data_IF_645316609078
#
_entry.id   IF_645316609078
#
_cell.length_a   1.000
_cell.length_b   1.000
_cell.length_c   1.000
_cell.angle_alpha   90.00
_cell.angle_beta   90.00
_cell.angle_gamma   90.00
#
_symmetry.space_group_name_H-M   'P 1'
#
loop_
_entity.id
_entity.type
_entity.pdbx_description
1 polymer ?
#
# COMPACT_ATOMS: atom_id res chain seq x y z
N UNK A 1 6.97 -2.46 2.73
CA UNK A 1 5.54 -3.14 3.20
C UNK A 1 5.87 -4.11 2.16
N UNK A 2 4.25 -5.18 2.79
CA UNK A 2 4.29 -6.10 1.67
C UNK A 2 2.51 -5.80 1.63
N UNK A 3 1.76 -7.33 0.91
CA UNK A 3 0.60 -7.28 0.66
C UNK A 3 0.29 -8.59 0.54
N UNK A 4 -0.69 -8.98 1.50
CA UNK A 4 -1.34 -10.66 1.09
C UNK A 4 -2.25 -10.68 0.31
N UNK A 5 -2.37 -11.83 -0.56
CA UNK A 5 -3.61 -11.78 -1.26
C UNK A 5 -4.79 -12.52 -0.71
N UNK A 6 -5.87 -11.88 -1.29
CA UNK A 6 -7.17 -12.45 -0.57
C UNK A 6 -7.42 -13.83 -1.34
N UNK A 7 -8.05 -14.71 -0.47
CA UNK A 7 -8.77 -16.24 -0.46
C UNK A 7 -9.35 -16.35 -1.68
N UNK A 8 -9.76 -14.87 -2.59
CA UNK A 8 -10.71 -15.13 -3.77
C UNK A 8 -10.19 -15.26 -5.00
N UNK A 9 -9.98 -14.29 -5.89
CA UNK A 9 -9.65 -14.16 -7.14
C UNK A 9 -8.73 -12.97 -7.51
N UNK A 10 -7.52 -13.55 -8.01
CA UNK A 10 -6.23 -13.29 -7.90
C UNK A 10 -6.27 -11.55 -8.86
N UNK A 11 -7.70 -11.27 -9.71
CA UNK A 11 -8.19 -9.88 -10.73
C UNK A 11 -8.14 -8.81 -9.88
N UNK A 12 -8.71 -9.38 -8.63
CA UNK A 12 -8.48 -8.34 -7.56
C UNK A 12 -7.69 -7.79 -6.82
N UNK A 13 -6.44 -8.35 -7.28
CA UNK A 13 -5.20 -7.87 -6.18
C UNK A 13 -4.70 -7.04 -6.92
N UNK A 14 -4.18 -6.12 -6.02
CA UNK A 14 -3.56 -4.67 -5.82
C UNK A 14 -2.39 -4.80 -6.53
N UNK A 15 -2.07 -4.05 -7.33
CA UNK A 15 -1.06 -4.12 -8.48
C UNK A 15 -0.38 -2.57 -7.76
N UNK A 16 -1.13 -1.57 -8.13
CA UNK A 16 -0.34 -0.20 -7.75
C UNK A 16 -0.98 0.45 -7.05
N UNK A 17 -0.09 1.06 -6.16
CA UNK A 17 -0.49 1.84 -4.82
C UNK A 17 0.38 3.10 -4.22
N UNK A 18 -0.22 4.14 -3.49
CA UNK A 18 0.33 4.90 -3.30
C UNK A 18 0.37 4.87 -1.79
N UNK A 19 1.24 4.95 -1.15
CA UNK A 19 1.33 5.48 0.62
C UNK A 19 1.43 6.98 0.58
N UNK A 20 0.88 6.99 1.52
CA UNK A 20 1.26 8.91 2.02
C UNK A 20 1.19 8.90 3.70
N UNK A 21 1.95 9.59 3.99
CA UNK A 21 1.88 10.23 5.53
C UNK A 21 1.46 11.73 6.35
N UNK A 22 0.81 12.02 6.95
CA UNK A 22 0.43 12.52 7.62
C UNK A 22 0.78 13.22 8.92
N UNK A 23 1.29 14.16 9.49
CA UNK A 23 1.47 14.76 11.08
C UNK A 23 0.33 15.97 11.14
N UNK A 24 -0.73 16.51 10.47
CA UNK A 24 -1.81 16.98 10.42
C UNK A 24 -2.73 16.80 11.69
N UNK A 25 -3.58 17.36 12.49
CA UNK A 25 -5.04 16.99 12.96
C UNK A 25 -5.43 16.25 12.80
N UNK A 26 -5.98 15.34 13.43
CA UNK A 26 -7.17 14.26 12.36
C UNK A 26 -8.06 14.76 11.93
N UNK A 27 -8.98 15.97 12.23
CA UNK A 27 -10.16 16.54 11.79
C UNK A 27 -9.97 17.08 10.76
N UNK A 28 -8.56 17.35 10.05
CA UNK A 28 -7.83 17.79 8.64
C UNK A 28 -7.70 16.80 7.64
N UNK A 29 -7.49 15.41 8.07
CA UNK A 29 -6.96 14.29 7.20
C UNK A 29 -8.11 13.62 6.21
N UNK A 30 -9.21 14.24 6.28
CA UNK A 30 -10.60 13.78 4.96
C UNK A 30 -9.74 14.83 3.72
N UNK A 31 -8.90 16.32 3.97
CA UNK A 31 -8.55 16.84 2.84
C UNK A 31 -7.10 16.33 2.35
N UNK A 32 -7.50 16.10 0.73
CA UNK A 32 -6.11 15.47 0.13
C UNK A 32 -4.58 16.46 0.10
N UNK A 33 -4.83 17.70 0.46
CA UNK A 33 -3.95 18.32 0.52
C UNK A 33 -2.74 17.94 2.47
N UNK A 34 -3.45 17.43 3.06
CA UNK A 34 -2.85 16.99 3.84
C UNK A 34 -2.10 15.50 3.81
N UNK A 35 -1.72 15.19 3.09
CA UNK A 35 -1.04 14.02 2.65
C UNK A 35 0.17 14.48 1.77
N UNK A 36 1.50 13.39 2.39
CA UNK A 36 2.69 13.69 1.73
C UNK A 36 2.62 12.42 1.21
N UNK A 37 3.16 12.53 -0.06
CA UNK A 37 3.30 11.19 -0.81
C UNK A 37 4.46 10.50 -0.76
N UNK A 38 4.67 9.83 -0.16
CA UNK A 38 6.00 8.44 0.19
C UNK A 38 6.46 7.53 -0.45
N UNK A 39 5.49 7.01 -1.59
CA UNK A 39 5.47 5.63 -2.28
C UNK A 39 4.76 5.94 -3.43
N UNK A 40 5.15 5.46 -4.59
CA UNK A 40 3.72 5.28 -5.54
C UNK A 40 4.38 4.73 -6.92
N UNK A 41 3.68 3.17 -6.53
CA UNK A 41 4.12 2.26 -7.41
C UNK A 41 3.94 0.95 -7.13
N UNK A 42 4.50 -0.09 -7.41
CA UNK A 42 4.02 -1.71 -7.14
C UNK A 42 3.85 -1.95 -5.64
N UNK A 43 2.60 -2.87 -5.73
CA UNK A 43 2.05 -3.57 -4.44
C UNK A 43 2.90 -4.30 -4.19
N UNK A 44 4.22 -5.10 -5.21
CA UNK A 44 4.49 -6.14 -4.86
C UNK A 44 3.71 -7.06 -4.93
N UNK A 45 2.85 -7.22 -5.78
CA UNK A 45 1.59 -8.31 -6.48
C UNK A 45 1.62 -7.76 -7.70
N UNK A 46 2.28 -7.00 -8.54
CA UNK A 46 2.46 -6.67 -10.21
C UNK A 46 2.69 -7.31 -10.95
N UNK A 47 3.36 -8.15 -10.96
CA UNK A 47 4.43 -9.21 -11.76
C UNK A 47 4.47 -10.64 -11.33
N UNK A 48 4.08 -11.04 -10.71
CA UNK A 48 3.36 -12.59 -10.24
C UNK A 48 2.90 -12.37 -9.30
N UNK A 49 1.60 -13.52 -9.44
CA UNK A 49 0.65 -13.63 -8.44
C UNK A 49 1.11 -14.99 -7.71
N UNK A 50 1.50 -14.70 -6.39
CA UNK A 50 1.93 -15.40 -5.66
C UNK A 50 1.31 -16.45 -5.01
N UNK A 51 -0.33 -16.93 -5.54
CA UNK A 51 -0.62 -17.89 -4.67
C UNK A 51 -1.81 -16.71 -3.88
N UNK A 52 -2.92 -17.73 -3.70
CA UNK A 52 -3.55 -17.17 -2.52
C UNK A 52 -3.50 -16.83 -0.88
N UNK A 53 -3.79 -15.79 -0.62
CA UNK A 53 -3.24 -15.93 1.40
C UNK A 53 -2.03 -15.90 1.86
N UNK A 54 -1.42 -15.40 0.63
CA UNK A 54 0.14 -15.01 0.18
C UNK A 54 0.93 -13.63 -0.02
N UNK A 55 1.71 -13.67 0.50
CA UNK A 55 2.61 -12.60 0.77
C UNK A 55 3.53 -12.24 -0.72
N UNK A 56 2.99 -10.84 -1.60
CA UNK A 56 4.04 -10.68 -2.86
C UNK A 56 4.86 -9.82 -2.07
N UNK A 57 6.29 -9.60 -3.32
CA UNK A 57 7.13 -9.12 -2.92
C UNK A 57 7.80 -7.80 -1.83
N UNK A 58 8.93 -8.37 -1.10
CA UNK A 58 8.41 -6.97 -0.04
C UNK A 58 8.86 -5.53 -1.11
N UNK A 59 7.77 -4.48 -0.79
CA UNK A 59 8.71 -3.03 -1.20
C UNK A 59 8.97 -2.09 0.04
N UNK A 60 10.29 -1.67 -0.68
CA UNK A 60 10.91 -0.66 0.43
C UNK A 60 10.45 0.42 -0.38
N UNK A 61 10.28 1.26 0.50
CA UNK A 61 9.80 2.85 0.32
C UNK A 61 11.07 3.57 0.83
N UNK A 62 12.15 3.65 -0.19
CA UNK A 62 13.51 4.60 0.00
C UNK A 62 13.42 5.91 0.51
N UNK A 63 12.45 6.73 -0.16
CA UNK A 63 12.41 8.13 -0.26
C UNK A 63 11.90 8.88 0.89
N UNK A 64 11.65 7.92 1.99
CA UNK A 64 11.12 9.16 3.16
C UNK A 64 12.06 8.91 4.63
N UNK A 65 12.32 10.48 4.61
CA UNK A 65 13.29 11.20 5.38
C UNK A 65 11.95 11.43 6.74
N UNK A 66 10.93 11.25 6.81
CA UNK A 66 10.18 12.06 7.80
C UNK A 66 9.28 10.72 8.13
N UNK A 67 8.98 11.37 9.90
CA UNK A 67 8.44 9.99 10.42
C UNK A 67 6.91 10.93 10.58
N UNK A 68 5.57 9.95 10.51
CA UNK A 68 4.36 10.25 10.53
C UNK A 68 3.74 9.50 11.51
N UNK A 69 2.46 10.05 12.24
CA UNK A 69 1.66 9.88 12.80
C UNK A 69 0.60 9.06 12.54
N UNK A 70 0.12 9.64 11.08
CA UNK A 70 -0.97 9.11 10.04
C UNK A 70 -0.59 8.34 8.74
N UNK A 71 -1.18 7.50 8.42
CA UNK A 71 -0.67 7.02 7.12
C UNK A 71 -1.89 6.70 6.32
N UNK A 72 -2.22 6.74 4.83
CA UNK A 72 -2.87 6.42 4.02
C UNK A 72 -2.45 5.66 3.40
N UNK A 73 -3.09 5.08 2.57
CA UNK A 73 -2.61 4.11 1.09
C UNK A 73 -4.20 3.60 0.55
N UNK A 74 -3.47 3.97 -0.79
CA UNK A 74 -4.52 4.13 -2.16
C UNK A 74 -4.54 3.08 -3.10
N UNK A 75 -5.33 2.43 -3.25
CA UNK A 75 -5.02 1.35 -4.60
C UNK A 75 -5.07 2.05 -5.66
N UNK A 76 -4.27 2.31 -6.54
CA UNK A 76 -4.71 2.97 -7.88
C UNK A 76 -4.48 1.98 -9.13
N UNK A 77 -4.09 0.54 -9.17
CA UNK A 77 -4.50 0.09 -9.69
C UNK A 77 -4.63 -1.50 -9.46
N UNK A 78 -5.39 -2.54 -10.47
CA UNK A 78 -5.53 -3.91 -9.96
C UNK A 78 -5.37 -4.87 -11.16
N UNK A 79 -4.77 -6.05 -10.49
CA UNK A 79 -4.61 -6.37 -11.75
C UNK A 79 -5.62 -7.20 -12.88
N UNK A 80 -6.93 -7.25 -12.75
CA UNK A 80 -8.27 -7.28 -13.60
C UNK A 80 -9.08 -6.36 -13.74
N UNK A 81 -10.36 -7.01 -14.19
CA UNK A 81 -11.66 -6.10 -14.05
C UNK A 81 -12.64 -6.45 -13.50
N UNK A 82 -12.33 -7.07 -12.29
CA UNK A 82 -12.92 -7.17 -11.12
C UNK A 82 -14.00 -5.45 -10.69
N UNK A 83 -15.46 -5.62 -9.99
CA UNK A 83 -15.69 -4.49 -9.03
C UNK A 83 -15.29 -3.88 -8.05
N UNK A 84 -14.15 -4.26 -7.81
CA UNK A 84 -13.47 -4.51 -6.86
C UNK A 84 -12.02 -5.14 -6.62
N UNK A 85 -11.66 -4.50 -5.18
CA UNK A 85 -9.91 -4.71 -4.66
C UNK A 85 -10.33 -5.79 -3.58
N UNK A 86 -9.52 -6.87 -3.26
CA UNK A 86 -9.39 -7.86 -1.85
C UNK A 86 -7.88 -7.97 -1.97
N UNK A 87 -7.48 -7.93 -0.90
CA UNK A 87 -6.29 -8.33 -0.15
C UNK A 87 -6.91 -9.06 1.37
N UNK A 88 -5.75 -9.88 1.97
CA UNK A 88 -5.72 -10.09 3.27
C UNK A 88 -5.32 -9.49 4.44
N UNK A 89 -3.93 -8.93 3.71
CA UNK A 89 -2.93 -8.22 4.99
C UNK A 89 -2.22 -7.14 4.67
N UNK A 90 -1.79 -5.86 4.49
CA UNK A 90 -1.24 -5.12 4.65
C UNK A 90 0.22 -5.29 5.68
N UNK A 91 1.14 -5.28 5.54
CA UNK A 91 2.60 -5.32 6.74
C UNK A 91 3.45 -4.63 6.34
N UNK A 92 3.36 -3.33 7.28
CA UNK A 92 4.24 -1.97 6.81
C UNK A 92 5.31 -2.39 8.18
N UNK A 93 6.59 -2.36 7.60
CA UNK A 93 7.82 -2.13 9.07
C UNK A 93 8.71 -0.67 8.68
N UNK A 94 9.04 -0.21 9.42
CA UNK A 94 10.09 0.54 9.50
C UNK A 94 11.09 0.20 10.85
N UNK A 95 12.37 0.86 10.62
CA UNK A 95 13.28 0.76 11.43
C UNK A 95 13.72 2.43 11.85
N UNK A 96 14.28 2.66 12.43
CA UNK A 96 14.97 4.08 12.76
C UNK A 96 16.54 3.38 12.40
N UNK A 97 16.97 4.87 11.89
CA UNK A 97 18.60 4.43 11.49
C UNK A 97 19.15 4.62 12.84
N UNK A 98 20.17 3.73 13.04
CA UNK A 98 21.21 3.54 14.11
C UNK A 98 22.04 4.75 13.77
#
# INVERSE_FOLDING_TARGET
FRIATSKNSGSRDPTQITIEGSNIEESDLIFGKSWIKIYNGASGLATKDPGRQKYGNNQTISSNSLSFTSYRILITSKRGREYCVAYSEFEMTGRFPD
#
